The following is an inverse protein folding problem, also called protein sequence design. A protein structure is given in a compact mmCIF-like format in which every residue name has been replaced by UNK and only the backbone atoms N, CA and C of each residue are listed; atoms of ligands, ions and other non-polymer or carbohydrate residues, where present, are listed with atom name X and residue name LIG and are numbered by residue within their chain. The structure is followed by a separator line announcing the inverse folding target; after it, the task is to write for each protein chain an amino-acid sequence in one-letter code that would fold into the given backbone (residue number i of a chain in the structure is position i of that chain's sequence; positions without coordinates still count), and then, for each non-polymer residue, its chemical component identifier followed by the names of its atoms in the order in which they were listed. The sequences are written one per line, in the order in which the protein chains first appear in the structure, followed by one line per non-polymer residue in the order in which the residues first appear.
data_IF_832221948856
#
_entry.id   IF_832221948856
#
_cell.length_a   1.000
_cell.length_b   1.000
_cell.length_c   1.000
_cell.angle_alpha   90.00
_cell.angle_beta   90.00
_cell.angle_gamma   90.00
#
_symmetry.space_group_name_H-M   'P 1'
#
loop_
_entity.id
_entity.type
_entity.pdbx_description
1 polymer ?
#
# COMPACT_ATOMS: atom_id res chain seq x y z
N UNK A 1 -22.73 1.82 17.71
CA UNK A 1 -21.37 1.35 17.04
C UNK A 1 -21.99 -0.63 16.47
N UNK A 2 -21.93 -0.96 15.94
CA UNK A 2 -22.49 -2.03 15.25
C UNK A 2 -21.68 -3.19 15.31
N UNK A 3 -21.92 -4.19 16.46
CA UNK A 3 -21.52 -4.81 16.51
C UNK A 3 -22.15 -6.14 15.93
N UNK A 4 -21.20 -6.99 15.41
CA UNK A 4 -21.23 -8.23 14.40
C UNK A 4 -20.98 -9.38 14.84
N UNK A 5 -21.16 -10.55 15.03
CA UNK A 5 -21.08 -11.99 15.34
C UNK A 5 -20.21 -12.74 14.89
N UNK A 6 -19.70 -12.53 13.61
CA UNK A 6 -19.33 -13.03 12.42
C UNK A 6 -18.20 -11.86 11.24
N UNK A 7 -17.13 -12.06 11.23
CA UNK A 7 -15.97 -11.59 10.00
C UNK A 7 -17.48 -11.15 8.51
N UNK A 8 -18.20 -12.71 8.00
CA UNK A 8 -18.82 -12.75 7.24
C UNK A 8 -19.95 -11.37 7.47
N UNK A 9 -20.39 -11.59 8.57
CA UNK A 9 -21.32 -10.54 8.56
C UNK A 9 -21.10 -9.37 8.40
N UNK A 10 -20.05 -8.89 9.09
CA UNK A 10 -19.14 -7.76 8.95
C UNK A 10 -18.79 -7.54 7.45
N UNK A 11 -18.43 -8.40 7.02
CA UNK A 11 -18.25 -8.37 5.66
C UNK A 11 -19.34 -7.88 4.53
N UNK A 12 -20.42 -8.72 4.95
CA UNK A 12 -22.08 -8.55 3.97
C UNK A 12 -22.42 -6.75 4.36
N UNK A 13 -22.29 -6.21 6.25
CA UNK A 13 -22.73 -5.30 6.08
C UNK A 13 -21.92 -4.00 4.96
N UNK A 14 -20.45 -4.07 5.38
CA UNK A 14 -19.29 -3.74 4.47
C UNK A 14 -19.76 -3.67 2.54
N UNK A 15 -20.45 -4.51 2.15
CA UNK A 15 -20.98 -4.82 0.71
C UNK A 15 -22.23 -4.47 0.35
N UNK A 16 -23.42 -4.07 1.24
CA UNK A 16 -24.72 -4.35 1.26
C UNK A 16 -25.20 -2.57 1.49
N UNK A 17 -24.48 -1.91 2.81
CA UNK A 17 -25.09 -0.71 3.34
C UNK A 17 -23.97 0.70 2.98
N UNK A 18 -24.28 1.50 2.88
CA UNK A 18 -23.35 3.01 2.53
C UNK A 18 -23.14 2.86 4.41
N UNK A 19 -21.51 2.89 4.43
CA UNK A 19 -21.08 2.77 5.42
C UNK A 19 -19.70 4.45 5.71
N UNK A 20 -19.80 5.18 6.59
CA UNK A 20 -19.00 6.23 6.58
C UNK A 20 -17.54 5.80 6.38
N UNK A 21 -16.42 6.37 6.01
CA UNK A 21 -14.92 5.79 5.73
C UNK A 21 -14.34 5.40 7.13
N UNK A 22 -14.67 6.49 8.38
CA UNK A 22 -13.84 6.28 9.88
C UNK A 22 -14.47 5.04 9.96
N UNK A 23 -15.64 4.44 10.15
CA UNK A 23 -16.32 3.56 10.64
C UNK A 23 -16.26 2.30 9.27
N UNK A 24 -16.13 2.65 8.35
CA UNK A 24 -15.37 0.94 7.25
C UNK A 24 -13.94 0.66 7.91
N UNK A 25 -13.03 1.59 8.44
CA UNK A 25 -11.77 1.26 8.63
C UNK A 25 -11.78 0.36 9.96
N UNK A 26 -12.60 1.21 10.92
CA UNK A 26 -12.76 0.98 12.05
C UNK A 26 -13.48 -1.14 12.07
N UNK A 27 -14.32 -1.28 11.45
CA UNK A 27 -14.93 -2.88 11.17
C UNK A 27 -13.86 -3.81 10.79
N UNK A 28 -13.54 -2.88 9.54
CA UNK A 28 -12.12 -3.83 8.39
C UNK A 28 -11.09 -4.08 9.35
N UNK A 29 -10.63 -3.29 10.61
CA UNK A 29 -9.25 -3.59 11.54
C UNK A 29 -9.82 -4.63 12.41
N UNK A 30 -11.22 -4.46 12.90
CA UNK A 30 -11.80 -5.39 13.90
C UNK A 30 -11.67 -6.70 13.50
N UNK A 31 -12.52 -7.08 12.32
CA UNK A 31 -13.13 -8.48 11.94
C UNK A 31 -11.80 -8.72 11.00
N UNK A 32 -10.43 -8.49 10.69
CA UNK A 32 -9.83 -8.61 9.82
C UNK A 32 -9.96 -8.96 8.56
N UNK A 33 -10.92 -7.79 7.98
CA UNK A 33 -11.45 -7.86 6.67
C UNK A 33 -10.29 -7.37 5.47
N UNK A 34 -10.10 -7.79 4.38
CA UNK A 34 -9.27 -7.08 3.74
C UNK A 34 -10.18 -6.85 2.22
N UNK A 35 -10.28 -5.45 1.98
CA UNK A 35 -10.73 -5.69 0.74
C UNK A 35 -10.32 -4.04 -0.23
N UNK A 36 -10.25 -4.27 -1.36
CA UNK A 36 -9.85 -3.34 -1.81
C UNK A 36 -10.16 -1.94 -1.83
N UNK A 37 -9.27 -0.88 -2.36
CA UNK A 37 -9.46 0.35 -2.13
C UNK A 37 -8.83 1.31 -3.47
N UNK A 38 -9.20 1.89 -3.95
CA UNK A 38 -8.70 2.79 -4.72
C UNK A 38 -8.76 2.42 -6.33
N UNK A 39 -8.30 2.60 -7.20
CA UNK A 39 -8.35 2.42 -8.26
C UNK A 39 -9.29 1.08 -8.93
N UNK A 40 -10.16 0.84 -9.60
CA UNK A 40 -10.26 -0.58 -10.48
C UNK A 40 -9.39 -0.60 -12.07
N UNK A 41 -9.33 -2.04 -11.67
CA UNK A 41 -8.66 -2.56 -13.13
C UNK A 41 -9.45 -2.84 -13.75
N UNK A 42 -8.87 -3.75 -14.97
CA UNK A 42 -9.37 -3.69 -16.03
C UNK A 42 -10.56 -5.01 -15.87
N UNK A 43 -9.99 -6.12 -15.15
CA UNK A 43 -11.13 -7.74 -15.20
C UNK A 43 -12.44 -6.64 -14.07
N UNK A 44 -11.95 -5.62 -12.62
CA UNK A 44 -13.29 -5.42 -11.99
C UNK A 44 -14.07 -4.79 -12.45
N UNK A 45 -13.58 -3.83 -13.95
CA UNK A 45 -14.29 -3.03 -14.60
C UNK A 45 -15.71 -4.14 -15.34
N UNK A 46 -14.92 -5.11 -16.13
CA UNK A 46 -15.46 -6.17 -17.08
C UNK A 46 -16.70 -6.68 -16.45
N UNK A 47 -16.53 -6.72 -14.94
CA UNK A 47 -17.34 -7.83 -14.14
C UNK A 47 -18.16 -6.88 -13.54
N UNK A 48 -17.96 -5.65 -13.11
CA UNK A 48 -19.26 -4.66 -12.75
C UNK A 48 -20.27 -4.08 -14.35
N UNK A 49 -19.31 -4.11 -15.18
CA UNK A 49 -20.46 -4.22 -16.81
C UNK A 49 -20.77 -5.16 -16.79
N UNK A 50 -20.88 -6.39 -16.64
CA UNK A 50 -21.55 -7.73 -17.22
C UNK A 50 -22.45 -7.80 -15.74
N UNK A 51 -22.22 -7.67 -14.64
CA UNK A 51 -23.43 -7.53 -13.67
C UNK A 51 -24.34 -6.06 -13.90
N UNK A 52 -24.00 -4.84 -14.09
CA UNK A 52 -25.27 -4.04 -14.63
C UNK A 52 -25.80 -4.45 -15.79
N UNK A 53 -25.27 -4.81 -16.90
CA UNK A 53 -26.21 -5.37 -18.23
C UNK A 53 -26.95 -6.37 -17.70
N UNK A 54 -26.39 -7.44 -16.59
CA UNK A 54 -27.52 -8.86 -16.13
C UNK A 54 -28.59 -7.73 -15.37
N UNK A 55 -28.00 -7.36 -14.51
CA UNK A 55 -29.42 -6.51 -13.69
C UNK A 55 -30.27 -5.75 -14.62
N UNK A 56 -29.76 -4.87 -15.72
CA UNK A 56 -31.27 -4.37 -16.58
C UNK A 56 -31.83 -5.03 -17.56
N UNK A 57 -31.20 -6.47 -17.94
CA UNK A 57 -31.84 -6.91 -18.86
C UNK A 57 -33.00 -8.11 -17.78
N UNK A 58 -32.62 -8.70 -16.32
CA UNK A 58 -33.52 -9.19 -15.95
C UNK A 58 -34.73 -8.26 -15.23
N UNK A 59 -34.52 -6.94 -15.29
CA UNK A 59 -35.62 -5.84 -14.76
C UNK A 59 -36.54 -5.14 -15.71
N UNK A 60 -35.87 -5.71 -17.34
CA UNK A 60 -36.17 -5.45 -18.26
C UNK A 60 -36.24 -3.65 -18.53
N UNK A 61 -34.98 -3.14 -18.24
CA UNK A 61 -34.37 -1.79 -18.29
C UNK A 61 -33.39 -1.84 -19.06
N UNK A 62 -33.26 -0.64 -19.69
CA UNK A 62 -32.42 -0.11 -20.71
C UNK A 62 -31.06 0.79 -20.00
N UNK A 63 -29.91 0.82 -20.16
CA UNK A 63 -28.64 1.39 -20.24
C UNK A 63 -29.25 3.01 -19.43
N UNK A 64 -30.11 3.74 -20.80
CA UNK A 64 -30.65 4.72 -20.70
C UNK A 64 -31.59 5.06 -19.17
N UNK A 65 -32.38 4.35 -18.77
CA UNK A 65 -32.64 4.47 -17.53
C UNK A 65 -31.52 4.81 -16.40
N UNK A 66 -30.64 4.07 -16.18
CA UNK A 66 -29.48 4.23 -15.60
C UNK A 66 -28.76 5.74 -15.55
N UNK A 67 -29.45 5.81 -17.04
CA UNK A 67 -28.63 7.88 -17.09
C UNK A 67 -29.71 9.02 -16.61
N UNK A 68 -30.64 8.35 -16.51
CA UNK A 68 -31.73 9.21 -16.50
C UNK A 68 -32.30 9.48 -15.30
N UNK A 69 -31.58 8.32 -13.92
CA UNK A 69 -31.56 8.34 -13.05
C UNK A 69 -30.06 9.57 -12.61
N UNK A 70 -29.22 9.62 -13.32
CA UNK A 70 -28.14 10.41 -12.77
C UNK A 70 -28.78 11.60 -13.31
N UNK A 71 -29.23 11.81 -13.89
CA UNK A 71 -29.87 13.67 -14.61
C UNK A 71 -30.77 13.58 -13.46
N UNK A 72 -31.48 12.75 -12.69
CA UNK A 72 -32.75 12.82 -11.84
C UNK A 72 -33.85 13.36 -12.58
N UNK A 73 -34.04 12.36 -13.63
CA UNK A 73 -35.44 12.64 -14.46
C UNK A 73 -36.13 11.25 -13.92
N UNK A 74 -35.41 9.72 -13.51
CA UNK A 74 -35.81 8.61 -13.45
C UNK A 74 -35.83 8.49 -11.68
N UNK A 75 -36.09 8.68 -10.58
CA UNK A 75 -35.20 9.03 -9.36
C UNK A 75 -36.38 7.76 -9.27
N UNK A 76 -37.42 6.84 -9.36
CA UNK A 76 -37.45 5.80 -9.08
C UNK A 76 -36.55 4.46 -9.28
N UNK A 77 -35.75 4.77 -10.07
CA UNK A 77 -34.39 3.37 -10.72
C UNK A 77 -34.02 2.79 -9.50
N UNK A 78 -33.84 1.74 -9.07
CA UNK A 78 -33.23 0.62 -8.39
C UNK A 78 -32.14 0.05 -8.32
N UNK A 79 -31.42 1.93 -7.96
CA UNK A 79 -29.99 1.81 -8.22
C UNK A 79 -29.12 1.05 -6.88
N UNK A 80 -29.93 0.91 -5.40
CA UNK A 80 -29.38 0.13 -4.44
C UNK A 80 -29.58 -1.31 -4.59
N UNK A 81 -30.68 -2.53 -5.27
CA UNK A 81 -30.25 -3.19 -6.02
C UNK A 81 -29.57 -3.51 -6.78
N UNK A 82 -29.22 -2.42 -7.98
CA UNK A 82 -27.98 -2.88 -9.17
C UNK A 82 -26.71 -2.84 -7.75
N UNK A 83 -26.08 -1.92 -7.33
CA UNK A 83 -25.15 -1.99 -6.33
C UNK A 83 -25.27 -3.20 -5.62
N UNK A 84 -26.10 -3.71 -5.04
CA UNK A 84 -25.97 -5.37 -4.39
C UNK A 84 -25.94 -6.43 -5.44
N UNK A 85 -26.07 -6.27 -6.52
CA UNK A 85 -25.75 -7.30 -7.76
C UNK A 85 -24.50 -7.34 -8.21
N UNK A 86 -23.60 -5.67 -8.52
CA UNK A 86 -22.49 -5.31 -8.71
C UNK A 86 -21.53 -5.85 -7.18
N UNK A 87 -21.84 -5.41 -6.56
CA UNK A 87 -21.42 -6.38 -4.86
C UNK A 87 -21.58 -7.77 -4.78
N UNK A 88 -22.30 -8.48 -4.84
CA UNK A 88 -22.30 -9.96 -5.15
C UNK A 88 -21.64 -10.54 -6.32
N UNK A 89 -21.19 -9.59 -7.48
CA UNK A 89 -20.18 -10.39 -8.46
C UNK A 89 -19.08 -9.54 -8.06
N UNK A 90 -18.58 -8.43 -7.25
CA UNK A 90 -17.55 -7.93 -7.29
C UNK A 90 -17.49 -8.19 -5.19
N UNK A 91 -17.44 -9.20 -4.62
CA UNK A 91 -17.52 -9.14 -3.41
C UNK A 91 -16.07 -8.47 -2.64
N UNK A 92 -15.05 -7.87 -3.26
CA UNK A 92 -13.99 -7.38 -2.59
C UNK A 92 -14.02 -6.07 -2.55
N UNK A 93 -15.18 -5.37 -3.23
CA UNK A 93 -15.49 -3.65 -2.78
C UNK A 93 -16.43 -3.49 -1.94
N UNK A 94 -16.48 -2.49 -0.81
CA UNK A 94 -17.41 -1.85 0.01
C UNK A 94 -18.31 -1.39 -0.94
N UNK A 95 -19.79 -0.63 -0.41
CA UNK A 95 -20.92 -0.30 -0.94
C UNK A 95 -20.60 1.27 -1.90
N UNK A 96 -19.97 1.95 -1.20
CA UNK A 96 -19.90 3.21 -1.46
C UNK A 96 -18.44 3.55 -1.95
N UNK A 97 -17.47 2.27 -2.40
CA UNK A 97 -16.40 2.26 -3.98
C UNK A 97 -17.22 2.04 -5.01
N UNK A 98 -18.46 1.13 -4.84
CA UNK A 98 -19.00 0.82 -6.06
C UNK A 98 -19.85 1.76 -6.23
N UNK A 99 -20.46 3.07 -5.31
CA UNK A 99 -21.52 3.88 -5.86
C UNK A 99 -20.55 5.00 -6.55
N UNK A 100 -19.17 5.15 -5.68
CA UNK A 100 -18.51 6.45 -6.84
C UNK A 100 -17.66 5.72 -7.97
N UNK A 101 -17.82 4.30 -7.87
CA UNK A 101 -17.17 4.23 -9.75
C UNK A 101 -18.68 3.86 -10.77
N UNK A 102 -19.61 3.34 -10.13
CA UNK A 102 -20.55 3.31 -11.11
C UNK A 102 -21.18 5.08 -11.00
N UNK A 103 -21.36 5.66 -10.33
CA UNK A 103 -22.06 7.25 -10.47
C UNK A 103 -20.98 7.80 -11.34
N UNK A 104 -19.82 7.37 -11.32
CA UNK A 104 -18.61 8.17 -12.58
C UNK A 104 -18.14 7.80 -13.58
N UNK A 105 -18.29 6.24 -13.67
CA UNK A 105 -17.94 5.75 -15.06
C UNK A 105 -19.49 5.17 -15.89
N UNK A 106 -20.67 5.26 -15.22
CA UNK A 106 -21.73 4.90 -15.80
C UNK A 106 -22.46 6.53 -15.89
N UNK A 107 -22.14 7.67 -15.56
CA UNK A 107 -22.87 9.00 -15.79
C UNK A 107 -23.17 9.58 -17.32
N UNK A 108 -23.59 10.10 -18.18
CA UNK A 108 -23.90 10.21 -19.27
C UNK A 108 -23.20 11.52 -19.67
N UNK A 109 -22.49 11.77 -19.39
CA UNK A 109 -21.53 12.74 -19.42
C UNK A 109 -20.23 12.48 -18.84
N UNK A 110 -19.90 11.75 -18.60
CA UNK A 110 -18.37 10.89 -18.42
C UNK A 110 -17.52 10.94 -19.67
N UNK A 111 -17.59 11.11 -20.92
CA UNK A 111 -17.48 11.29 -22.17
C UNK A 111 -17.30 12.57 -22.68
N UNK A 112 -18.04 13.69 -22.15
CA UNK A 112 -18.15 14.95 -22.47
C UNK A 112 -16.83 15.90 -22.82
N UNK A 113 -16.86 16.01 -24.11
CA UNK A 113 -15.10 17.12 -24.34
C UNK A 113 -15.57 18.28 -23.74
N UNK A 114 -13.96 19.12 -23.28
CA UNK A 114 -14.02 20.82 -23.25
C UNK A 114 -13.66 21.15 -24.15
N UNK A 115 -14.60 22.12 -24.55
CA UNK A 115 -14.48 22.98 -25.49
C UNK A 115 -13.79 24.35 -24.82
N UNK A 116 -12.88 25.50 -25.46
CA UNK A 116 -12.60 26.65 -24.86
C UNK A 116 -13.77 27.51 -24.59
N UNK A 117 -14.63 27.42 -24.93
CA UNK A 117 -16.24 27.82 -24.46
C UNK A 117 -16.72 27.58 -23.33
N UNK A 118 -16.93 26.24 -23.02
CA UNK A 118 -16.81 25.70 -22.00
C UNK A 118 -15.91 26.59 -20.66
N UNK A 119 -14.40 26.77 -20.52
CA UNK A 119 -13.89 27.13 -19.58
C UNK A 119 -14.71 28.70 -19.03
N UNK A 120 -14.96 29.64 -20.22
CA UNK A 120 -15.17 30.82 -20.03
C UNK A 120 -16.95 30.70 -19.10
N UNK A 121 -17.91 29.73 -20.26
CA UNK A 121 -19.06 29.52 -19.11
C UNK A 121 -19.08 28.75 -17.92
N UNK A 122 -17.91 27.83 -17.56
CA UNK A 122 -17.49 27.39 -16.21
C UNK A 122 -17.67 28.52 -15.43
N UNK A 123 -16.49 29.50 -15.89
CA UNK A 123 -16.38 31.18 -14.83
C UNK A 123 -17.33 31.58 -14.30
N UNK A 124 -18.45 32.35 -15.55
CA UNK A 124 -19.39 32.74 -15.67
C UNK A 124 -20.23 32.03 -14.23
N UNK A 125 -20.74 30.52 -14.68
CA UNK A 125 -21.53 29.91 -13.31
C UNK A 125 -21.06 29.98 -12.12
N UNK A 126 -19.75 29.78 -12.25
CA UNK A 126 -19.03 29.99 -10.60
C UNK A 126 -19.08 30.90 -10.47
N UNK A 127 -19.31 32.33 -10.72
CA UNK A 127 -19.31 33.66 -10.73
C UNK A 127 -20.59 34.14 -9.93
N UNK A 128 -21.50 33.49 -10.90
CA UNK A 128 -23.27 33.54 -10.95
C UNK A 128 -23.94 32.11 -9.48
N UNK A 129 -23.53 31.48 -9.23
CA UNK A 129 -24.28 30.77 -8.87
C UNK A 129 -23.09 30.16 -7.10
N UNK A 130 -22.04 30.83 -7.22
CA UNK A 130 -20.81 30.26 -6.33
C UNK A 130 -20.32 28.93 -6.89
N UNK A 131 -19.68 27.63 -5.23
CA UNK A 131 -19.38 26.81 -5.48
C UNK A 131 -20.47 25.64 -5.82
N UNK A 132 -21.29 26.01 -5.83
CA UNK A 132 -23.14 25.16 -6.22
C UNK A 132 -22.66 24.47 -7.69
N UNK A 133 -21.53 23.00 -7.51
CA UNK A 133 -21.53 22.18 -8.35
C UNK A 133 -22.48 21.46 -8.61
N UNK A 134 -22.89 20.45 -8.28
CA UNK A 134 -24.64 20.12 -8.64
C UNK A 134 -25.45 20.91 -9.87
N UNK A 135 -25.81 22.52 -9.47
CA UNK A 135 -26.50 23.04 -10.52
C UNK A 135 -25.66 23.38 -11.42
N UNK A 136 -23.97 23.67 -11.41
CA UNK A 136 -23.48 24.31 -12.64
C UNK A 136 -23.05 22.87 -13.13
N UNK A 137 -22.98 21.65 -12.92
CA UNK A 137 -22.95 20.33 -13.69
C UNK A 137 -23.86 20.02 -14.28
N UNK A 138 -25.12 19.96 -14.04
CA UNK A 138 -26.24 20.07 -15.00
C UNK A 138 -26.33 21.35 -15.93
N UNK A 139 -25.95 22.59 -15.82
CA UNK A 139 -25.89 23.11 -17.06
C UNK A 139 -24.90 22.98 -17.51
N UNK A 140 -23.81 22.64 -17.77
CA UNK A 140 -22.41 22.27 -18.23
C UNK A 140 -22.63 21.20 -19.06
N UNK A 141 -23.92 20.19 -18.66
CA UNK A 141 -23.58 18.63 -19.50
C UNK A 141 -22.34 17.95 -18.73
N UNK A 142 -21.42 18.32 -17.60
CA UNK A 142 -20.25 17.86 -17.47
C UNK A 142 -20.59 17.24 -16.27
N UNK A 143 -19.45 16.62 -16.00
CA UNK A 143 -19.67 15.67 -14.37
C UNK A 143 -19.38 16.86 -13.09
N UNK A 144 -19.68 16.61 -12.05
CA UNK A 144 -19.18 17.74 -10.90
C UNK A 144 -17.44 17.92 -10.72
N UNK A 145 -17.06 16.46 -10.59
CA UNK A 145 -15.29 16.45 -10.95
C UNK A 145 -14.44 16.64 -12.00
N UNK A 146 -15.25 16.58 -13.28
CA UNK A 146 -14.70 17.80 -14.06
C UNK A 146 -14.88 18.95 -14.40
N UNK A 147 -15.97 19.64 -13.40
CA UNK A 147 -16.21 21.08 -13.50
C UNK A 147 -14.87 21.26 -12.38
N UNK A 148 -15.23 21.06 -11.33
CA UNK A 148 -14.22 21.37 -10.35
C UNK A 148 -12.43 21.17 -10.51
N UNK A 149 -12.22 19.76 -11.52
CA UNK A 149 -10.47 19.90 -12.29
C UNK A 149 -10.48 20.93 -12.85
N UNK A 150 -11.49 21.05 -13.49
CA UNK A 150 -11.12 21.99 -14.68
C UNK A 150 -11.05 23.81 -14.47
N UNK A 151 -12.20 24.06 -13.30
CA UNK A 151 -11.88 25.58 -12.30
C UNK A 151 -10.79 25.75 -12.10
N UNK A 152 -10.26 24.31 -10.85
CA UNK A 152 -9.06 25.01 -10.24
C UNK A 152 -7.69 24.39 -11.25
N UNK A 153 -7.90 24.10 -12.20
CA UNK A 153 -6.39 23.96 -13.72
C UNK A 153 -6.66 25.70 -13.77
N UNK A 154 -8.41 26.14 -14.37
CA UNK A 154 -8.19 27.86 -15.13
C UNK A 154 -7.38 28.90 -13.86
N UNK A 155 -7.67 28.72 -12.79
CA UNK A 155 -7.48 29.28 -11.41
C UNK A 155 -6.23 29.41 -11.46
N UNK A 156 -4.89 28.62 -12.13
CA UNK A 156 -3.28 28.30 -12.67
C UNK A 156 -3.06 27.24 -10.78
N UNK A 157 -4.35 26.73 -10.24
CA UNK A 157 -3.84 25.46 -9.72
C UNK A 157 -2.96 24.24 -9.89
N UNK A 158 -2.54 24.19 -11.33
CA UNK A 158 -1.72 23.13 -11.79
C UNK A 158 -0.87 22.73 -11.16
N UNK A 159 -0.23 23.18 -10.69
CA UNK A 159 1.26 22.89 -9.99
C UNK A 159 1.04 22.19 -8.79
N UNK A 160 -0.49 21.58 -8.19
CA UNK A 160 -0.63 21.36 -6.84
C UNK A 160 -0.88 19.52 -6.87
N UNK A 161 -0.08 19.03 -7.80
CA UNK A 161 0.22 17.43 -7.85
C UNK A 161 1.50 16.94 -7.51
N UNK A 162 1.41 16.32 -6.09
CA UNK A 162 2.61 15.88 -5.51
C UNK A 162 3.23 15.08 -6.49
N UNK A 163 3.13 14.18 -7.52
CA UNK A 163 3.64 13.96 -8.71
C UNK A 163 4.70 14.88 -9.83
N UNK A 164 4.67 16.31 -9.55
CA UNK A 164 5.22 16.91 -10.58
C UNK A 164 5.99 18.01 -9.67
N UNK A 165 6.30 17.99 -8.41
CA UNK A 165 6.99 18.80 -7.36
C UNK A 165 8.12 18.34 -7.79
N UNK A 166 9.13 19.31 -8.22
CA UNK A 166 10.62 18.95 -8.31
C UNK A 166 11.24 20.10 -7.14
N UNK A 167 12.18 19.12 -6.20
CA UNK A 167 12.54 19.89 -5.13
C UNK A 167 13.67 20.62 -5.58
N UNK A 168 13.67 22.39 -5.59
CA UNK A 168 14.44 23.61 -6.27
C UNK A 168 15.72 23.11 -5.70
N UNK A 169 16.65 23.71 -6.24
CA UNK A 169 18.17 23.64 -6.51
C UNK A 169 18.73 24.22 -4.96
N UNK A 170 17.94 25.03 -4.38
CA UNK A 170 18.58 25.71 -3.35
C UNK A 170 17.80 24.55 -1.65
N UNK A 171 17.35 23.44 -2.07
CA UNK A 171 17.45 22.59 -0.48
C UNK A 171 15.87 22.97 -0.24
N UNK A 172 15.79 22.26 1.22
CA UNK A 172 14.76 22.12 2.14
C UNK A 172 15.39 23.29 2.98
N UNK A 173 13.88 24.23 2.83
CA UNK A 173 13.64 25.30 3.43
C UNK A 173 13.82 24.90 5.24
N UNK A 174 14.96 25.50 5.92
CA UNK A 174 15.72 25.81 7.23
C UNK A 174 15.28 26.70 8.36
N UNK A 175 15.00 27.72 7.72
CA UNK A 175 14.70 29.43 8.47
C UNK A 175 13.34 29.76 7.83
N UNK A 176 12.31 30.64 8.99
CA UNK A 176 10.91 31.11 8.22
C UNK A 176 11.12 32.34 7.02
N UNK A 177 12.23 32.68 7.01
CA UNK A 177 12.21 33.36 5.97
C UNK A 177 12.70 33.05 4.54
N UNK A 178 13.51 31.59 4.70
CA UNK A 178 13.46 30.59 3.55
C UNK A 178 12.07 30.26 3.00
N UNK A 179 11.29 29.52 3.99
CA UNK A 179 9.94 29.39 4.18
C UNK A 179 9.15 30.23 3.51
N UNK A 180 8.78 31.17 3.36
CA UNK A 180 8.06 32.49 3.06
C UNK A 180 8.71 32.84 1.88
N UNK A 181 10.18 32.75 1.36
CA UNK A 181 10.66 33.37 0.18
C UNK A 181 9.93 32.23 -0.41
N UNK A 182 9.97 30.58 -0.66
CA UNK A 182 9.85 29.91 -0.93
C UNK A 182 8.28 29.42 -1.54
N UNK A 183 7.52 29.91 -0.32
CA UNK A 183 6.08 29.91 -0.37
C UNK A 183 5.87 31.58 -1.65
N UNK A 184 6.36 32.19 -1.50
CA UNK A 184 6.11 33.77 -2.53
C UNK A 184 6.48 33.00 -4.16
N UNK A 185 7.88 32.72 -4.14
CA UNK A 185 8.08 32.03 -5.59
C UNK A 185 6.99 31.01 -6.19
N UNK A 186 6.93 29.79 -5.16
CA UNK A 186 6.00 29.11 -5.49
C UNK A 186 4.77 28.89 -5.53
N UNK A 187 4.07 30.47 -5.27
CA UNK A 187 2.69 30.97 -4.91
C UNK A 187 1.82 30.35 -3.95
N UNK A 188 2.31 29.19 -2.85
CA UNK A 188 1.57 28.41 -2.39
C UNK A 188 1.68 28.93 -0.86
N UNK A 189 1.12 27.74 0.09
CA UNK A 189 1.09 28.14 1.56
C UNK A 189 2.12 27.48 2.46
N UNK A 190 2.56 27.41 3.36
CA UNK A 190 3.35 27.38 3.90
C UNK A 190 3.01 25.61 4.40
N UNK A 191 1.72 25.62 4.98
CA UNK A 191 1.18 24.52 5.27
C UNK A 191 1.05 23.27 3.93
N UNK A 192 0.91 23.82 2.78
CA UNK A 192 1.17 22.94 1.45
C UNK A 192 2.19 22.73 1.13
N UNK A 193 3.27 24.07 1.24
CA UNK A 193 4.76 23.74 0.61
C UNK A 193 5.65 22.63 1.90
N UNK A 194 5.08 22.70 3.17
CA UNK A 194 5.27 21.40 3.81
C UNK A 194 4.58 20.28 3.90
N UNK A 195 3.81 20.14 3.71
CA UNK A 195 3.45 18.21 2.80
C UNK A 195 3.87 18.09 1.49
N UNK A 196 4.28 19.26 0.84
CA UNK A 196 5.15 18.68 -0.65
C UNK A 196 6.51 18.59 -0.06
N UNK A 197 7.28 19.21 0.37
CA UNK A 197 8.42 18.49 1.00
C UNK A 197 8.34 17.69 1.54
N UNK A 198 7.82 17.13 2.75
CA UNK A 198 7.56 15.67 3.72
C UNK A 198 7.13 14.88 2.38
N UNK A 199 6.46 14.95 1.76
CA UNK A 199 5.95 13.98 0.38
C UNK A 199 7.34 13.42 -0.91
N UNK A 200 8.19 14.35 -0.63
CA UNK A 200 9.60 14.33 -1.58
C UNK A 200 10.67 13.58 -0.63
N UNK A 201 10.94 14.11 0.78
CA UNK A 201 11.52 13.10 1.82
C UNK A 201 11.48 11.94 1.68
N UNK A 202 10.18 11.77 2.49
CA UNK A 202 9.53 10.14 2.41
C UNK A 202 9.95 9.40 0.97
N UNK A 203 9.91 10.21 0.25
CA UNK A 203 10.31 9.30 -1.12
C UNK A 203 11.98 9.17 -1.13
N UNK A 204 12.81 9.76 -1.06
CA UNK A 204 14.12 9.34 -0.82
C UNK A 204 14.93 9.04 0.10
N UNK A 205 14.17 8.71 1.43
CA UNK A 205 14.78 8.17 2.44
C UNK A 205 14.78 6.45 2.47
N UNK A 206 14.03 5.77 1.67
CA UNK A 206 13.46 4.64 1.69
C UNK A 206 14.27 3.88 1.15
N UNK A 207 15.74 4.18 0.44
CA UNK A 207 16.78 3.49 -0.22
C UNK A 207 16.87 2.39 0.73
N UNK A 208 17.68 2.94 2.20
CA UNK A 208 18.55 2.29 2.77
C UNK A 208 17.09 0.54 3.83
N UNK A 209 15.82 0.97 3.41
CA UNK A 209 14.96 0.10 4.17
C UNK A 209 14.67 -1.24 3.05
N UNK A 210 15.40 -1.03 2.01
CA UNK A 210 14.57 -2.30 0.96
C UNK A 210 15.85 -3.34 1.32
N UNK A 211 15.84 -4.25 1.83
CA UNK A 211 16.48 -5.29 1.92
C UNK A 211 15.92 -6.55 1.64
N UNK A 212 16.29 -8.10 1.02
CA UNK A 212 15.95 -9.09 0.54
C UNK A 212 14.83 -9.12 1.98
N UNK A 213 14.60 -9.13 3.08
CA UNK A 213 13.86 -9.53 4.04
C UNK A 213 12.56 -8.67 4.06
N UNK A 214 12.70 -7.03 3.91
CA UNK A 214 11.82 -6.52 3.69
C UNK A 214 10.80 -6.47 2.26
N UNK A 215 11.68 -6.71 1.32
CA UNK A 215 11.28 -7.62 -0.21
C UNK A 215 10.23 -8.42 0.02
N UNK A 216 10.97 -9.84 0.80
CA UNK A 216 9.92 -10.84 1.06
C UNK A 216 9.02 -10.77 1.94
N UNK A 217 9.16 -10.04 2.63
CA UNK A 217 7.56 -9.74 3.90
C UNK A 217 6.63 -8.79 2.82
N UNK A 218 7.24 -8.07 2.00
CA UNK A 218 6.19 -7.26 0.78
C UNK A 218 5.22 -8.40 -0.23
N UNK A 219 5.92 -9.22 -0.61
CA UNK A 219 5.49 -10.09 -1.49
C UNK A 219 4.52 -11.51 -0.66
N UNK A 220 4.95 -12.01 0.79
CA UNK A 220 4.41 -12.47 1.20
C UNK A 220 3.09 -11.19 1.57
N UNK A 221 2.65 -9.79 2.17
CA UNK A 221 1.70 -9.54 2.29
C UNK A 221 0.50 -9.48 0.54
N UNK A 222 1.55 -9.24 -0.81
CA UNK A 222 0.56 -9.23 -1.46
C UNK A 222 0.23 -10.65 -2.07
N UNK A 223 0.41 -11.45 -1.82
CA UNK A 223 -0.09 -13.25 -1.59
C UNK A 223 -0.70 -13.08 -1.01
N UNK A 224 -1.22 -12.22 0.23
CA UNK A 224 -2.36 -12.64 0.93
C UNK A 224 -3.18 -11.80 0.73
N UNK A 225 -3.11 -10.61 -0.12
CA UNK A 225 -4.22 -9.24 -0.52
C UNK A 225 -4.32 -9.09 -1.65
N UNK A 226 -4.95 -9.90 -2.84
CA UNK A 226 -5.41 -9.55 -4.38
C UNK A 226 -6.55 -10.25 -4.20
N UNK A 227 -6.79 -9.92 -5.70
CA UNK A 227 -8.11 -10.62 -6.27
C UNK A 227 -8.66 -11.69 -6.50
N UNK A 228 -7.06 -12.78 -6.74
CA UNK A 228 -7.43 -13.82 -7.44
C UNK A 228 -7.07 -15.28 -6.38
N UNK A 229 -6.32 -14.97 -5.73
CA UNK A 229 -5.58 -16.14 -5.12
C UNK A 229 -5.75 -15.63 -3.26
N UNK A 230 -5.08 -14.44 -2.91
CA UNK A 230 -5.86 -14.12 -1.55
C UNK A 230 -5.28 -15.51 -0.53
N UNK A 231 -4.21 -16.11 -0.86
CA UNK A 231 -3.23 -17.00 -0.10
C UNK A 231 -3.26 -16.90 1.42
N UNK A 232 -3.92 -17.68 2.07
CA UNK A 232 -4.00 -17.50 4.06
C UNK A 232 -2.43 -17.80 4.45
N UNK A 233 -1.55 -17.06 3.82
CA UNK A 233 -0.27 -17.54 4.28
C UNK A 233 0.13 -16.79 5.86
N UNK A 234 0.91 -17.47 6.69
CA UNK A 234 0.59 -17.31 7.96
C UNK A 234 1.94 -16.51 7.84
N UNK A 235 2.17 -15.10 7.70
CA UNK A 235 3.09 -14.31 7.46
C UNK A 235 4.01 -13.77 8.22
N UNK A 236 2.88 -13.68 9.47
CA UNK A 236 3.56 -13.04 11.19
C UNK A 236 4.16 -14.63 11.35
N UNK A 237 4.18 -15.59 11.46
CA UNK A 237 4.87 -16.66 12.13
C UNK A 237 6.20 -17.33 11.22
N UNK A 238 6.00 -16.93 9.97
CA UNK A 238 7.10 -17.09 8.78
C UNK A 238 8.21 -15.98 9.68
N UNK A 239 7.92 -14.66 9.53
CA UNK A 239 9.19 -13.83 10.17
C UNK A 239 9.11 -13.83 11.42
N UNK A 240 8.55 -14.35 12.45
CA UNK A 240 9.01 -14.23 14.21
C UNK A 240 9.75 -15.80 13.88
N UNK A 241 9.44 -16.93 13.26
CA UNK A 241 10.59 -18.04 12.71
C UNK A 241 12.02 -17.41 12.28
N UNK A 242 11.97 -16.51 11.25
CA UNK A 242 13.33 -15.97 10.70
C UNK A 242 13.85 -15.43 11.95
N UNK A 243 13.38 -13.97 12.40
CA UNK A 243 13.91 -13.59 13.75
C UNK A 243 14.32 -13.83 15.18
N UNK A 244 13.17 -15.67 14.94
CA UNK A 244 13.65 -15.55 16.59
C UNK A 244 14.76 -17.11 15.91
N UNK A 245 14.97 -17.41 15.14
CA UNK A 245 15.76 -18.83 14.70
C UNK A 245 17.21 -18.63 15.87
N UNK A 246 16.90 -19.49 16.81
CA UNK A 246 17.99 -20.01 17.54
C UNK A 246 18.68 -21.02 17.26
N UNK A 247 20.05 -21.04 17.78
CA UNK A 247 21.11 -21.91 17.20
C UNK A 247 20.79 -22.92 19.11
N UNK A 248 20.02 -23.53 18.75
CA UNK A 248 19.31 -24.73 19.42
C UNK A 248 19.63 -26.30 18.86
N UNK A 249 20.64 -26.67 18.99
CA UNK A 249 21.06 -27.90 18.36
C UNK A 249 22.24 -28.22 17.73
N UNK A 250 23.34 -29.14 17.75
CA UNK A 250 24.09 -29.26 17.05
C UNK A 250 24.12 -29.90 16.02
N UNK A 251 22.80 -30.05 15.43
CA UNK A 251 22.59 -30.32 14.07
C UNK A 251 22.95 -29.40 13.10
N UNK A 252 22.90 -29.42 11.92
CA UNK A 252 23.72 -28.76 10.81
C UNK A 252 22.50 -28.04 10.21
N UNK A 253 21.56 -27.25 10.47
CA UNK A 253 20.34 -27.08 9.93
C UNK A 253 20.54 -26.85 8.20
N UNK A 254 19.80 -28.17 7.66
CA UNK A 254 20.31 -28.48 6.44
C UNK A 254 18.73 -27.20 5.66
N UNK A 255 19.02 -26.58 4.43
CA UNK A 255 18.53 -25.76 3.65
C UNK A 255 16.55 -26.51 3.49
N UNK A 256 16.48 -27.78 3.37
CA UNK A 256 15.76 -28.42 3.11
C UNK A 256 14.95 -28.30 4.22
N UNK A 257 15.41 -28.90 5.64
CA UNK A 257 14.61 -28.82 6.68
C UNK A 257 13.69 -26.87 7.01
N UNK A 258 14.59 -26.08 6.84
CA UNK A 258 14.54 -25.02 6.78
C UNK A 258 13.00 -24.27 5.29
N UNK A 259 13.18 -25.14 4.46
CA UNK A 259 11.86 -24.93 3.63
C UNK A 259 10.79 -25.91 3.70
N UNK A 260 10.82 -26.90 4.48
CA UNK A 260 9.60 -27.84 5.08
C UNK A 260 8.97 -26.66 5.81
N UNK A 261 9.69 -26.36 7.12
CA UNK A 261 9.34 -26.01 8.34
C UNK A 261 8.43 -24.66 7.52
N UNK A 262 8.93 -23.58 6.59
CA UNK A 262 8.17 -22.58 5.54
C UNK A 262 7.06 -22.86 5.24
N UNK A 263 7.20 -24.56 4.43
CA UNK A 263 6.20 -24.57 3.67
C UNK A 263 4.75 -24.96 4.39
N UNK A 264 5.32 -25.75 6.07
CA UNK A 264 4.23 -25.36 6.60
C UNK A 264 3.03 -24.54 6.99
N UNK A 265 3.90 -23.68 6.97
CA UNK A 265 3.08 -22.15 7.26
C UNK A 265 2.59 -21.54 5.71
N UNK A 266 2.31 -22.57 4.47
CA UNK A 266 1.81 -22.31 3.32
C UNK A 266 0.58 -23.41 2.93
N UNK A 267 -0.40 -22.68 2.73
CA UNK A 267 -1.59 -23.62 2.87
C UNK A 267 -1.14 -24.66 1.13
N UNK A 268 -2.06 -25.72 1.34
CA UNK A 268 -1.58 -26.49 0.00
C UNK A 268 -2.60 -25.50 -1.55
N UNK A 269 -1.71 -25.84 -2.28
CA UNK A 269 -1.57 -24.91 -3.02
C UNK A 269 -2.64 -24.67 -4.68
N UNK A 270 -3.20 -26.24 -4.47
CA UNK A 270 -4.00 -27.37 -5.67
C UNK A 270 -5.19 -26.50 -5.62
N UNK A 271 -5.89 -25.77 -4.91
CA UNK A 271 -7.25 -25.16 -4.84
C UNK A 271 -6.92 -23.96 -5.49
N UNK A 272 -5.99 -23.58 -5.92
CA UNK A 272 -5.80 -22.16 -6.24
C UNK A 272 -5.17 -21.83 -7.37
N UNK A 273 -5.71 -21.03 -8.13
CA UNK A 273 -5.56 -20.57 -9.73
C UNK A 273 -4.18 -19.56 -10.00
N UNK A 274 -2.96 -19.98 -10.00
CA UNK A 274 -1.68 -19.90 -9.41
C UNK A 274 -1.10 -18.95 -11.09
N UNK A 275 -1.26 -19.58 -12.57
CA UNK A 275 -1.30 -19.23 -13.72
C UNK A 275 -1.36 -17.78 -14.02
N UNK A 276 -1.95 -16.95 -13.24
CA UNK A 276 -2.57 -15.64 -13.36
C UNK A 276 -1.66 -14.57 -13.34
N UNK A 277 -1.79 -13.77 -14.70
CA UNK A 277 -0.85 -12.62 -14.53
C UNK A 277 -0.59 -11.56 -13.49
N UNK A 278 0.39 -11.44 -13.14
CA UNK A 278 -0.13 -10.21 -12.39
C UNK A 278 0.17 -8.95 -12.54
N UNK A 279 -1.06 -8.06 -12.49
CA UNK A 279 -1.45 -6.88 -12.77
C UNK A 279 -1.53 -6.04 -11.19
N UNK A 280 -0.72 -4.83 -11.01
CA UNK A 280 -0.08 -4.20 -10.18
C UNK A 280 -1.69 -3.53 -9.35
N UNK A 281 -2.64 -3.10 -10.47
CA UNK A 281 -3.24 -3.21 -9.72
C UNK A 281 -4.70 -4.20 -9.23
N UNK A 282 -4.48 -5.26 -9.10
CA UNK A 282 -5.05 -6.37 -8.51
C UNK A 282 -4.66 -6.59 -6.94
N UNK A 283 -3.54 -5.87 -6.73
CA UNK A 283 -2.87 -5.86 -4.99
C UNK A 283 -3.86 -4.74 -4.43
N UNK A 284 -3.86 -5.22 -3.12
CA UNK A 284 -4.67 -4.10 -2.60
C UNK A 284 -3.68 -3.44 -1.91
N UNK A 285 -3.07 -2.64 -2.15
CA UNK A 285 -1.74 -1.74 -1.71
C UNK A 285 -2.18 -1.16 -0.48
N UNK A 286 -3.50 -0.36 -0.10
CA UNK A 286 -3.94 -0.20 1.19
C UNK A 286 -4.03 -0.45 2.43
N UNK A 287 -4.50 -1.78 2.08
CA UNK A 287 -4.50 -2.69 3.11
C UNK A 287 -3.32 -3.33 3.53
N UNK A 288 -1.96 -3.62 2.43
CA UNK A 288 -0.48 -4.35 2.22
C UNK A 288 -0.14 -2.80 3.68
N UNK A 289 -0.49 -1.61 2.82
CA UNK A 289 0.89 -0.38 3.79
C UNK A 289 -0.18 -0.57 5.33
N UNK A 290 -0.97 -0.73 6.10
CA UNK A 290 -1.09 -1.19 6.89
C UNK A 290 -0.33 -1.74 8.09
N UNK A 291 0.48 -3.04 7.19
CA UNK A 291 1.72 -3.89 7.81
C UNK A 291 3.02 -3.54 7.29
N UNK A 292 3.18 -2.71 6.50
CA UNK A 292 4.89 -2.40 6.34
C UNK A 292 5.06 -1.29 6.22
N UNK A 293 4.03 -0.59 6.81
CA UNK A 293 3.81 0.94 7.20
C UNK A 293 4.55 2.05 6.19
N UNK A 294 4.79 1.64 4.86
CA UNK A 294 4.94 2.45 3.31
C UNK A 294 3.90 2.96 3.01
N UNK A 295 4.00 3.90 2.11
CA UNK A 295 2.61 4.56 0.96
C UNK A 295 2.39 3.56 -0.13
N UNK A 296 1.85 4.02 -0.37
CA UNK A 296 1.08 2.92 -1.47
C UNK A 296 1.23 2.21 -2.73
N UNK A 297 2.28 4.07 -2.99
CA UNK A 297 3.28 4.40 -3.96
C UNK A 297 4.42 3.62 -4.63
N UNK A 298 4.49 3.65 -3.30
CA UNK A 298 6.24 3.22 -2.84
C UNK A 298 5.84 1.87 -2.78
N UNK A 299 5.52 1.04 -2.41
CA UNK A 299 4.96 -0.57 -2.47
C UNK A 299 5.11 -1.03 -3.19
N UNK A 300 3.76 -0.18 -4.57
CA UNK A 300 3.93 -0.77 -5.77
C UNK A 300 5.10 -0.48 -6.53
N UNK A 301 5.60 0.55 -6.56
CA UNK A 301 6.72 0.93 -7.52
C UNK A 301 7.62 -0.09 -6.46
N UNK A 302 8.07 -0.58 -5.70
CA UNK A 302 9.24 -1.48 -4.78
C UNK A 302 8.67 -3.10 -5.86
N UNK A 303 7.22 -3.05 -5.20
CA UNK A 303 7.11 -4.45 -6.01
C UNK A 303 7.25 -4.44 -7.61
N UNK A 304 7.05 -3.71 -8.20
CA UNK A 304 7.43 -3.52 -9.80
C UNK A 304 8.95 -3.89 -9.90
N UNK A 305 9.77 -3.26 -9.09
CA UNK A 305 11.09 -3.38 -9.27
C UNK A 305 11.39 -5.28 -9.09
N UNK A 306 11.11 -5.22 -7.68
CA UNK A 306 11.00 -6.79 -7.41
C UNK A 306 10.59 -7.78 -8.48
N UNK A 307 10.13 -7.70 -9.11
CA UNK A 307 9.02 -8.39 -10.11
C UNK A 307 10.00 -8.25 -11.27
N UNK A 308 10.71 -7.35 -11.73
CA UNK A 308 11.33 -7.40 -12.93
C UNK A 308 12.62 -7.77 -12.53
N UNK A 309 13.07 -7.72 -11.20
CA UNK A 309 14.56 -8.39 -10.62
C UNK A 309 14.34 -10.05 -10.56
N UNK A 310 13.22 -10.42 -10.37
CA UNK A 310 12.77 -11.98 -9.85
C UNK A 310 12.71 -12.36 -11.18
N UNK A 311 12.04 -11.77 -12.12
CA UNK A 311 11.12 -12.34 -13.69
C UNK A 311 10.09 -12.80 -13.44
N UNK A 312 9.43 -11.96 -11.85
CA UNK A 312 7.98 -12.40 -11.42
C UNK A 312 6.77 -12.27 -12.45
N UNK A 313 5.99 -13.52 -13.01
CA UNK A 313 5.23 -12.64 -13.91
C UNK A 313 3.84 -13.41 -13.45
N UNK A 314 3.78 -14.38 -12.86
CA UNK A 314 2.61 -14.91 -12.26
C UNK A 314 2.35 -14.62 -10.70
N UNK A 315 1.35 -15.51 -9.99
CA UNK A 315 1.22 -15.59 -8.60
C UNK A 315 2.05 -17.10 -8.21
N UNK A 316 2.26 -18.13 -9.48
CA UNK A 316 3.14 -18.61 -9.34
C UNK A 316 4.75 -19.02 -8.83
N UNK A 317 5.24 -17.96 -9.98
CA UNK A 317 6.27 -17.20 -9.59
C UNK A 317 6.68 -16.47 -8.46
N UNK A 318 5.71 -16.09 -8.04
CA UNK A 318 5.63 -15.22 -6.77
C UNK A 318 5.75 -15.63 -5.66
N UNK A 319 4.81 -16.84 -5.35
CA UNK A 319 5.20 -17.97 -4.38
C UNK A 319 6.47 -18.68 -4.58
N UNK A 320 6.80 -19.56 -5.65
CA UNK A 320 8.16 -20.09 -5.48
C UNK A 320 8.92 -18.97 -4.84
N UNK A 321 9.57 -17.81 -5.75
CA UNK A 321 10.40 -16.67 -5.39
C UNK A 321 10.33 -16.29 -4.04
N UNK A 322 9.26 -16.40 -3.34
CA UNK A 322 8.99 -15.96 -1.99
C UNK A 322 9.49 -16.74 -0.77
N UNK A 323 9.05 -18.54 -1.14
CA UNK A 323 9.50 -19.12 -0.44
C UNK A 323 10.99 -19.37 -0.50
N UNK A 324 11.88 -19.31 -1.60
CA UNK A 324 13.19 -19.78 -1.45
C UNK A 324 13.87 -17.94 -1.26
N UNK A 325 13.28 -17.05 -1.16
CA UNK A 325 13.84 -15.92 -0.16
C UNK A 325 13.67 -15.69 1.17
N UNK A 326 12.67 -16.35 1.64
CA UNK A 326 12.68 -16.84 3.06
C UNK A 326 13.31 -17.79 3.61
N UNK A 327 13.59 -18.81 2.89
CA UNK A 327 14.72 -19.86 3.54
C UNK A 327 16.67 -18.82 3.28
N UNK A 328 16.56 -18.10 2.59
CA UNK A 328 17.79 -17.42 1.91
C UNK A 328 17.73 -16.36 3.35
N UNK A 329 16.51 -15.79 3.79
CA UNK A 329 16.37 -14.47 4.60
C UNK A 329 16.68 -15.41 6.31
N UNK A 330 16.53 -16.73 5.96
CA UNK A 330 16.34 -17.55 7.65
C UNK A 330 18.09 -17.67 7.50
N UNK A 331 18.32 -18.28 6.70
CA UNK A 331 19.94 -18.61 6.69
C UNK A 331 20.33 -17.34 6.65
N UNK A 332 20.66 -16.39 6.21
CA UNK A 332 21.32 -15.13 6.87
C UNK A 332 21.31 -14.41 8.04
N UNK A 333 20.34 -14.59 8.37
CA UNK A 333 19.45 -14.56 10.16
C UNK A 333 20.91 -15.37 10.79
N UNK A 334 20.80 -16.49 10.58
CA UNK A 334 21.74 -17.54 11.55
C UNK A 334 23.36 -17.15 11.19
N UNK A 335 23.88 -17.11 9.83
CA UNK A 335 25.24 -16.49 9.77
C UNK A 335 25.41 -15.23 10.21
N UNK A 336 24.40 -14.47 10.90
CA UNK A 336 25.10 -13.24 11.23
C UNK A 336 24.66 -13.18 12.66
N UNK A 337 24.20 -13.95 12.97
CA UNK A 337 24.25 -14.16 14.34
C UNK A 337 25.35 -15.32 14.85
N UNK A 338 26.07 -16.33 14.19
CA UNK A 338 26.90 -16.62 14.21
C UNK A 338 28.16 -16.04 14.04
N UNK A 339 28.39 -14.82 13.01
CA UNK A 339 29.28 -14.44 12.84
C UNK A 339 29.52 -13.14 14.40
N UNK A 340 28.10 -12.56 15.08
CA UNK A 340 28.31 -11.77 15.86
C UNK A 340 28.87 -12.46 17.35
N UNK A 341 28.31 -14.01 17.48
CA UNK A 341 29.13 -14.83 18.45
C UNK A 341 30.35 -14.95 18.56
N UNK A 342 30.93 -15.61 17.39
CA UNK A 342 31.92 -15.43 17.33
C UNK A 342 33.21 -14.01 17.34
N UNK A 343 32.56 -13.00 17.29
CA UNK A 343 32.99 -11.42 17.10
C UNK A 343 33.01 -11.62 18.98
N UNK A 344 32.00 -11.70 19.65
CA UNK A 344 31.91 -11.81 20.92
C UNK A 344 32.99 -13.02 21.70
N UNK A 345 33.54 -14.18 21.19
CA UNK A 345 34.29 -14.90 21.55
C UNK A 345 35.96 -14.33 21.26
N UNK A 346 35.86 -13.64 19.69
CA UNK A 346 37.24 -13.26 20.15
C UNK A 346 37.47 -12.03 20.59
N UNK A 347 36.69 -11.16 20.35
CA UNK A 347 37.02 -9.97 21.93
C UNK A 347 37.14 -10.09 23.36
N UNK A 348 36.24 -11.14 23.93
CA UNK A 348 36.84 -12.48 25.38
C UNK A 348 37.99 -12.81 25.25
N UNK A 349 38.17 -13.46 24.81
CA UNK A 349 39.83 -13.31 24.71
C UNK A 349 41.05 -12.64 24.23
N UNK A 350 40.24 -11.67 24.20
CA UNK A 350 41.49 -10.23 23.55
C UNK A 350 41.32 -9.78 25.23
N UNK A 351 40.53 -9.79 25.53
CA UNK A 351 40.22 -9.06 26.80
C UNK A 351 40.92 -10.25 28.27
N UNK A 352 40.81 -11.37 28.11
CA UNK A 352 41.31 -12.84 28.87
C UNK A 352 42.86 -12.30 28.46
N UNK A 353 43.39 -12.27 27.34
CA UNK A 353 44.80 -11.96 26.96
C UNK A 353 45.51 -10.62 27.78
N UNK A 354 44.68 -9.98 27.67
CA UNK A 354 45.42 -8.42 28.05
C UNK A 354 45.58 -8.57 29.65
N UNK A 355 44.44 -9.59 30.25
CA UNK A 355 44.54 -9.45 31.67
C UNK A 355 45.32 -10.35 32.27
N UNK A 356 46.10 -11.29 31.39
CA UNK A 356 46.87 -12.57 31.86
C UNK A 356 48.44 -11.34 31.44
N UNK A 357 48.39 -10.61 30.42
CA UNK A 357 49.76 -9.91 30.24
C UNK A 357 50.18 -8.87 31.50
N UNK A 358 48.42 -8.25 32.04
CA UNK A 358 49.14 -7.68 33.06
C UNK A 358 49.22 -8.15 34.34
N UNK A 359 48.80 -9.67 34.65
CA UNK A 359 49.58 -10.64 35.94
C UNK A 359 50.61 -10.70 35.65
N UNK A 360 51.34 -10.98 34.51
CA UNK A 360 52.73 -11.10 33.93
C UNK A 360 53.83 -10.34 34.38
N UNK A 361 53.39 -8.75 33.61
CA UNK A 361 54.06 -8.08 34.12
C UNK A 361 54.19 -7.53 35.67
N UNK A 362 53.17 -7.66 36.68
CA UNK A 362 53.25 -7.73 38.03
C UNK A 362 54.19 -8.35 38.66
N UNK A 363 54.55 -9.40 38.11
CA UNK A 363 55.37 -10.39 38.79
C UNK A 363 56.61 -10.59 38.40
N UNK A 364 56.41 -9.73 37.19
CA UNK A 364 58.47 -9.67 36.40
C UNK A 364 58.81 -8.20 37.71
N UNK A 365 58.80 -7.70 38.19
CA UNK A 365 58.87 -6.55 39.05
C UNK A 365 59.25 -6.87 40.57
N UNK A 366 59.66 -7.64 41.24
CA UNK A 366 60.13 -7.85 42.16
C UNK A 366 61.04 -8.85 42.25
N UNK A 367 63.01 -8.55 42.03
CA UNK A 367 64.24 -8.89 42.76
C UNK A 367 64.93 -7.89 42.16
N UNK A 368 65.82 -6.84 42.69
CA UNK A 368 67.30 -6.92 42.92
C UNK A 368 67.08 -5.58 44.33
N UNK A 369 66.78 -5.85 45.54
CA UNK A 369 68.17 -5.94 46.80
C UNK A 369 68.38 -4.71 46.56
N UNK A 370 68.44 -4.19 47.94
CA UNK A 370 69.72 -2.72 48.21
C UNK A 370 71.01 -4.00 48.82
N UNK A 371 71.75 -3.19 48.12
CA UNK A 371 73.19 -3.30 49.03
C UNK A 371 73.93 -1.79 48.64
N UNK A 372 73.53 -1.78 50.39
CA UNK A 372 75.26 -1.13 50.90
C UNK A 372 75.89 0.41 50.14
N UNK A 373 76.55 1.36 51.14
CA UNK A 373 77.71 2.18 51.06
C UNK A 373 77.98 2.82 49.72
N UNK A 374 78.49 4.22 49.57
CA UNK A 374 79.05 4.98 51.03
C UNK A 374 77.96 6.61 51.50
#
# INVERSE_FOLDING_TARGET
MHIFRTKEEAENHLRTKFTDAHEVKEIMKKYNISMKRGCYNSYEAKVVDSAIQKFLKENKMEMKNLYSFFLEEEPEFPIRELLIEVSNALKQRTMNSLWVYVSYHYHPYIDSKWEPENEIQLLNLVRIFGFKWKKICGIMNKTSRKCISKYYRIMGFGYLYRKSFKMPEEGIPTTDEEWDGMCEKLKTTRKRLSHLINGYISSKLVVPFWNEYNNMALMGYVILHNHFCSIGIQISEILKLIDESGIEGEETVGRERIKEEISKLIPRLDSYTLDIPIDVEDIFWRTIKLYVRFSSTLLKSRFIQITKVYGIRTFKDLIEVFQNLAVDCYLYKIKDKLRDEVRKILSQEKTRRRSTKELVIDRGISRTVDSCCD
#
